data_IF_448052782409
#
_entry.id   IF_448052782409
#
_cell.length_a   1.000
_cell.length_b   1.000
_cell.length_c   1.000
_cell.angle_alpha   90.00
_cell.angle_beta   90.00
_cell.angle_gamma   90.00
#
_symmetry.space_group_name_H-M   'P 1'
#
loop_
_entity.id
_entity.type
_entity.pdbx_description
1 polymer ?
#
# COMPACT_ATOMS: atom_id res chain seq x y z
N UNK A 1 9.88 8.78 -7.81
CA UNK A 1 8.50 9.54 -8.40
C UNK A 1 9.43 10.77 -9.30
N UNK A 2 10.66 11.30 -8.73
CA UNK A 2 11.30 12.63 -9.74
C UNK A 2 11.67 12.22 -10.96
N UNK A 3 12.51 11.34 -11.30
CA UNK A 3 12.59 10.92 -12.74
C UNK A 3 11.61 9.82 -13.72
N UNK A 4 10.94 10.09 -13.03
CA UNK A 4 9.24 9.64 -13.69
C UNK A 4 8.49 10.88 -14.01
N UNK A 5 8.79 11.51 -13.26
CA UNK A 5 7.79 12.64 -13.45
C UNK A 5 8.54 13.95 -14.71
N UNK A 6 9.89 13.68 -14.52
CA UNK A 6 11.01 14.39 -15.54
C UNK A 6 10.56 14.37 -17.06
N UNK A 7 10.75 12.58 -16.89
CA UNK A 7 10.13 12.08 -18.35
C UNK A 7 9.07 12.15 -19.20
N UNK A 8 8.07 12.69 -18.42
CA UNK A 8 6.55 12.56 -18.87
C UNK A 8 5.88 11.95 -18.05
N UNK A 9 5.06 11.88 -17.31
CA UNK A 9 4.04 10.98 -16.46
C UNK A 9 2.55 10.82 -16.76
N UNK A 10 2.56 11.27 -17.84
CA UNK A 10 1.28 11.16 -18.60
C UNK A 10 0.53 9.80 -18.91
N UNK A 11 -0.99 9.37 -19.25
CA UNK A 11 -0.74 8.53 -19.66
C UNK A 11 -0.27 8.00 -21.80
N UNK A 12 -0.13 8.54 -21.94
CA UNK A 12 0.33 8.85 -23.35
C UNK A 12 1.62 9.29 -23.05
N UNK A 13 2.90 9.28 -21.99
CA UNK A 13 4.33 8.88 -22.34
C UNK A 13 4.31 7.42 -21.85
N UNK A 14 3.77 7.41 -20.66
CA UNK A 14 4.01 5.60 -20.37
C UNK A 14 2.99 5.02 -21.53
N UNK A 15 2.70 5.03 -22.02
CA UNK A 15 2.05 4.48 -23.28
C UNK A 15 3.48 3.99 -24.81
N UNK A 16 3.99 5.57 -24.97
CA UNK A 16 4.96 5.27 -25.59
C UNK A 16 6.16 5.20 -25.24
N UNK A 17 6.62 5.12 -24.24
CA UNK A 17 8.09 4.81 -23.74
C UNK A 17 8.29 3.58 -23.56
N UNK A 18 9.53 3.38 -24.03
CA UNK A 18 10.12 1.74 -24.12
C UNK A 18 10.02 1.23 -22.73
N UNK A 19 9.70 -0.12 -22.78
CA UNK A 19 9.65 -0.95 -21.49
C UNK A 19 10.87 -0.82 -20.84
N UNK A 20 12.00 -0.76 -21.02
CA UNK A 20 13.38 -0.65 -21.40
C UNK A 20 13.64 0.28 -20.27
N UNK A 21 13.48 1.60 -20.87
CA UNK A 21 13.69 2.76 -20.26
C UNK A 21 12.74 3.09 -19.13
N UNK A 22 11.55 2.45 -19.18
CA UNK A 22 11.13 2.44 -17.78
C UNK A 22 10.89 1.91 -16.76
N UNK A 23 11.85 0.67 -17.08
CA UNK A 23 12.33 -0.06 -16.08
C UNK A 23 13.34 0.63 -15.61
N UNK A 24 14.39 1.16 -16.17
CA UNK A 24 15.60 2.30 -15.51
C UNK A 24 14.96 3.50 -14.68
N UNK A 25 13.89 3.50 -15.44
CA UNK A 25 13.25 5.37 -14.22
C UNK A 25 12.75 4.13 -12.61
N UNK A 26 12.46 3.12 -13.03
CA UNK A 26 12.03 2.54 -11.64
C UNK A 26 12.88 1.85 -10.68
N UNK A 27 14.07 1.86 -11.22
CA UNK A 27 15.32 0.64 -10.44
C UNK A 27 15.11 0.54 -9.01
N UNK A 28 15.09 1.80 -8.36
CA UNK A 28 15.62 2.19 -7.06
C UNK A 28 13.96 1.11 -6.28
N UNK A 29 12.81 0.68 -6.95
CA UNK A 29 11.98 -0.03 -6.47
C UNK A 29 11.27 -1.49 -6.72
N UNK A 30 11.35 -1.71 -5.58
CA UNK A 30 11.59 -3.58 -5.67
C UNK A 30 10.28 -3.89 -6.63
N UNK A 31 10.51 -4.99 -7.41
CA UNK A 31 9.93 -5.75 -8.31
C UNK A 31 9.53 -4.65 -9.63
N UNK A 32 10.81 -3.47 -10.29
CA UNK A 32 10.42 -2.84 -11.02
C UNK A 32 9.97 -2.75 -12.14
N UNK A 33 10.71 -4.51 -12.48
CA UNK A 33 10.63 -4.67 -14.49
C UNK A 33 9.10 -5.78 -14.48
N UNK A 34 8.21 -6.18 -13.08
CA UNK A 34 7.24 -6.40 -12.96
C UNK A 34 6.07 -5.24 -12.99
N UNK A 35 6.45 -4.13 -12.66
CA UNK A 35 5.71 -3.30 -12.07
C UNK A 35 5.74 -2.03 -13.45
N UNK A 36 7.11 -2.33 -14.24
CA UNK A 36 6.93 -1.41 -15.54
C UNK A 36 6.17 -2.05 -16.59
N UNK A 37 5.60 -3.40 -16.83
CA UNK A 37 4.66 -4.13 -17.58
C UNK A 37 3.69 -3.75 -17.42
N UNK A 38 3.15 -3.53 -15.74
CA UNK A 38 1.48 -3.67 -15.53
C UNK A 38 1.54 -1.82 -15.66
N UNK A 39 2.31 -0.97 -15.08
CA UNK A 39 2.29 0.38 -15.40
C UNK A 39 1.93 1.08 -16.86
N UNK A 40 2.70 0.42 -18.32
CA UNK A 40 2.19 0.23 -19.19
C UNK A 40 0.83 -0.34 -19.79
N UNK A 41 0.22 -1.30 -19.31
CA UNK A 41 -0.57 -2.25 -19.20
C UNK A 41 -1.97 -1.12 -19.17
N UNK A 42 -1.24 -0.39 -18.01
CA UNK A 42 -2.46 0.50 -17.17
C UNK A 42 -2.96 2.07 -17.66
N UNK A 43 -1.57 2.32 -18.40
CA UNK A 43 -1.66 3.35 -19.11
C UNK A 43 -2.80 2.98 -20.59
N UNK A 44 -2.37 1.87 -21.13
CA UNK A 44 -2.97 1.42 -22.41
C UNK A 44 -4.50 1.47 -21.98
N UNK A 45 -5.17 0.70 -21.07
CA UNK A 45 -6.24 0.47 -20.09
C UNK A 45 -6.89 1.78 -19.93
N UNK A 46 -6.81 2.82 -19.41
CA UNK A 46 -6.72 3.81 -19.45
C UNK A 46 -7.11 4.75 -20.66
N UNK A 47 -5.84 4.71 -21.59
CA UNK A 47 -6.21 4.86 -22.89
C UNK A 47 -7.52 5.19 -23.67
N UNK A 48 -7.49 3.68 -23.38
CA UNK A 48 -8.91 2.69 -24.20
C UNK A 48 -10.60 2.28 -24.05
N UNK A 49 -10.35 2.96 -22.36
CA UNK A 49 -12.00 2.59 -21.51
C UNK A 49 -11.71 4.26 -20.67
N UNK A 50 -11.13 4.86 -20.21
CA UNK A 50 -11.40 5.75 -19.51
C UNK A 50 -10.80 6.91 -20.13
N UNK A 51 -10.92 7.28 -21.29
CA UNK A 51 -10.18 8.75 -21.96
C UNK A 51 -8.96 8.77 -21.37
N UNK A 52 -8.36 8.49 -20.83
CA UNK A 52 -6.73 8.69 -20.26
C UNK A 52 -6.95 9.01 -18.43
N UNK A 53 -8.21 9.46 -18.26
CA UNK A 53 -8.22 9.44 -16.68
C UNK A 53 -8.93 8.29 -15.65
N UNK A 54 -8.09 7.95 -14.44
CA UNK A 54 -7.95 7.23 -13.68
C UNK A 54 -9.90 6.63 -13.23
N UNK A 55 -10.07 4.99 -12.92
CA UNK A 55 -11.46 4.78 -13.03
C UNK A 55 -11.54 5.48 -10.98
N UNK A 56 -12.61 6.25 -10.73
CA UNK A 56 -12.72 6.36 -9.50
C UNK A 56 -13.83 6.04 -9.04
N UNK A 57 -13.79 4.64 -8.76
CA UNK A 57 -14.24 3.51 -8.06
C UNK A 57 -13.41 2.48 -7.94
N UNK A 58 -13.89 1.97 -6.12
CA UNK A 58 -12.86 0.18 -5.94
C UNK A 58 -13.13 -0.52 -7.29
N UNK A 59 -13.93 -1.37 -7.58
CA UNK A 59 -14.07 -2.07 -8.61
C UNK A 59 -13.31 -1.33 -9.91
N UNK A 60 -13.33 -0.49 -10.42
CA UNK A 60 -12.81 -0.09 -11.77
C UNK A 60 -11.13 -0.27 -11.40
N UNK A 61 -10.78 0.44 -10.30
CA UNK A 61 -9.57 0.72 -9.36
C UNK A 61 -8.95 -0.90 -9.67
N UNK A 62 -9.56 -1.81 -8.76
CA UNK A 62 -9.14 -2.96 -8.89
C UNK A 62 -9.38 -4.03 -10.20
N UNK A 63 -10.28 -3.38 -10.76
CA UNK A 63 -9.98 -4.04 -13.05
C UNK A 63 -8.03 -3.43 -13.28
N UNK A 64 -7.68 -2.64 -12.95
CA UNK A 64 -6.27 -2.75 -13.37
C UNK A 64 -5.49 -3.63 -12.81
N UNK A 65 -4.30 -3.93 -14.24
CA UNK A 65 -3.42 -4.92 -13.35
C UNK A 65 -2.50 -4.47 -12.48
N UNK A 66 -2.39 -5.50 -11.40
CA UNK A 66 -1.41 -4.77 -10.62
C UNK A 66 -1.94 -4.13 -9.22
N UNK A 67 -3.74 -3.40 -9.41
CA UNK A 67 -4.29 -2.74 -8.41
C UNK A 67 -4.88 -3.74 -7.72
N UNK A 68 -4.96 -4.08 -6.12
CA UNK A 68 -5.96 -4.72 -5.79
C UNK A 68 -6.17 -3.92 -4.72
N UNK A 69 -7.47 -4.61 -3.85
CA UNK A 69 -8.11 -3.37 -2.55
C UNK A 69 -7.38 -2.94 -1.94
N UNK A 70 -6.49 -3.41 -1.41
CA UNK A 70 -6.00 -2.11 -0.45
C UNK A 70 -4.90 -1.22 -1.36
N UNK A 71 -4.80 -1.02 -2.21
CA UNK A 71 -3.98 -0.15 -3.86
C UNK A 71 -5.59 0.92 -3.74
N UNK A 72 -6.47 -0.33 -4.37
CA UNK A 72 -7.68 0.55 -4.24
C UNK A 72 -8.26 1.80 -3.38
N UNK A 73 -8.32 0.74 -2.04
CA UNK A 73 -8.79 1.67 -0.96
C UNK A 73 -7.66 3.21 -0.80
N UNK A 74 -6.37 2.87 -0.94
CA UNK A 74 -5.81 4.33 -0.59
C UNK A 74 -5.74 5.37 -1.22
N UNK A 75 -5.85 4.35 -3.19
CA UNK A 75 -5.85 5.65 -3.94
C UNK A 75 -7.15 6.37 -4.10
N UNK A 76 -8.62 5.48 -3.56
CA UNK A 76 -9.97 6.47 -3.02
C UNK A 76 -9.83 7.48 -2.36
N UNK A 77 -8.91 7.20 -1.03
CA UNK A 77 -8.96 8.05 0.20
C UNK A 77 -7.73 9.28 -0.23
N UNK A 78 -7.30 8.71 -1.03
CA UNK A 78 -5.90 10.28 -1.36
C UNK A 78 -5.99 10.50 -2.35
N UNK A 79 -6.81 10.26 -3.71
CA UNK A 79 -6.99 10.92 -4.62
C UNK A 79 -8.77 11.96 -4.97
N UNK A 80 -9.64 11.11 -4.38
CA UNK A 80 -10.83 11.47 -4.67
C UNK A 80 -11.67 11.53 -2.89
N UNK A 81 -11.15 11.79 -1.91
CA UNK A 81 -11.29 11.69 -0.52
C UNK A 81 -12.43 11.12 -0.20
N UNK A 82 -12.43 10.04 -0.39
CA UNK A 82 -13.69 8.97 -0.30
C UNK A 82 -12.69 7.69 0.22
N UNK A 83 -13.77 7.82 1.69
CA UNK A 83 -13.05 6.31 2.48
C UNK A 83 -14.18 5.03 2.57
N UNK A 84 -13.68 4.46 1.50
CA UNK A 84 -14.24 3.14 1.15
C UNK A 84 -13.65 1.54 1.63
N UNK A 85 -12.92 1.91 2.47
CA UNK A 85 -12.21 0.49 2.99
C UNK A 85 -10.73 0.66 3.95
N UNK A 86 -10.05 0.17 4.91
CA UNK A 86 -9.19 0.42 4.84
C UNK A 86 -8.20 -0.67 4.63
N UNK A 87 -7.16 0.48 4.07
CA UNK A 87 -6.13 -0.26 3.07
C UNK A 87 -4.85 -1.14 4.45
N UNK A 88 -5.06 -2.09 4.64
CA UNK A 88 -4.19 -3.22 5.11
C UNK A 88 -3.12 -3.80 4.26
N UNK A 89 -1.93 -3.17 4.31
CA UNK A 89 -0.78 -3.75 4.23
C UNK A 89 0.39 -4.85 5.09
N UNK A 90 1.37 -5.29 4.63
CA UNK A 90 2.26 -6.19 5.76
C UNK A 90 2.75 -5.58 6.89
N UNK A 91 2.75 -3.96 6.87
CA UNK A 91 3.05 -3.40 8.33
C UNK A 91 1.97 -3.27 9.59
N UNK A 92 0.92 -3.23 8.75
CA UNK A 92 -0.54 -3.23 9.24
C UNK A 92 -0.92 -4.47 10.01
N UNK A 93 -1.53 -4.97 8.58
CA UNK A 93 -1.24 -6.75 9.41
C UNK A 93 -0.63 -7.41 10.61
N UNK A 94 0.76 -6.93 10.01
CA UNK A 94 1.57 -7.52 11.48
C UNK A 94 1.78 -7.22 12.86
N UNK A 95 1.48 -5.54 12.47
CA UNK A 95 2.30 -5.00 13.96
C UNK A 95 0.24 -4.74 14.55
N UNK A 96 -0.60 -4.81 14.52
CA UNK A 96 -2.30 -5.05 14.44
C UNK A 96 -2.15 -6.40 15.26
N UNK A 97 -1.57 -7.73 14.81
CA UNK A 97 -1.26 -8.96 15.26
C UNK A 97 -0.63 -8.72 16.69
N UNK A 98 0.92 -8.17 16.34
CA UNK A 98 1.71 -8.30 17.56
C UNK A 98 1.23 -7.37 18.97
N UNK A 99 0.95 -6.20 18.49
CA UNK A 99 -0.07 -5.58 19.56
C UNK A 99 -1.20 -6.35 20.16
N UNK A 100 -1.76 -7.52 19.59
CA UNK A 100 -2.77 -8.23 20.16
C UNK A 100 -4.38 -7.92 19.40
N UNK A 101 -4.47 -6.55 19.01
CA UNK A 101 -5.65 -6.05 18.83
C UNK A 101 -6.49 -6.89 17.57
N UNK A 102 -6.68 -7.73 17.01
CA UNK A 102 -6.42 -8.42 16.55
C UNK A 102 -6.19 -9.77 16.09
N UNK A 103 -6.72 -11.08 15.68
CA UNK A 103 -5.59 -12.33 15.31
C UNK A 103 -5.79 -13.16 14.39
N UNK A 104 -5.31 -13.21 13.13
CA UNK A 104 -5.52 -13.18 11.90
C UNK A 104 -4.69 -13.42 11.13
N UNK A 105 -4.97 -14.63 9.76
CA UNK A 105 -3.71 -15.32 9.27
C UNK A 105 -3.32 -14.40 7.73
N UNK A 106 -3.97 -13.60 7.74
CA UNK A 106 -3.84 -12.81 6.09
C UNK A 106 -4.31 -11.27 6.11
N UNK A 107 -3.92 -10.49 5.02
CA UNK A 107 -4.22 -8.91 5.82
C UNK A 107 -5.84 -8.40 4.98
N UNK A 108 -6.51 -9.86 4.20
CA UNK A 108 -7.88 -9.93 4.21
C UNK A 108 -8.58 -10.04 5.20
N UNK A 109 -8.68 -11.00 6.38
CA UNK A 109 -8.90 -11.05 7.32
C UNK A 109 -9.22 -9.92 8.40
N UNK A 110 -7.69 -9.47 8.61
CA UNK A 110 -7.30 -8.12 9.47
C UNK A 110 -8.23 -6.93 8.68
N UNK A 111 -8.17 -6.35 7.39
CA UNK A 111 -8.71 -5.84 7.38
C UNK A 111 -10.32 -5.80 7.89
N UNK A 112 -10.79 -6.44 7.66
CA UNK A 112 -12.32 -7.07 7.97
C UNK A 112 -12.32 -6.85 9.81
N UNK A 113 -11.34 -7.54 10.30
CA UNK A 113 -11.16 -7.17 11.84
C UNK A 113 -10.81 -5.44 12.50
N UNK A 114 -10.13 -5.10 11.41
CA UNK A 114 -9.90 -3.84 12.20
C UNK A 114 -10.64 -3.17 12.00
N UNK A 115 -11.69 -3.39 10.24
CA UNK A 115 -12.50 -2.43 10.68
C UNK A 115 -14.21 -2.40 11.49
N UNK A 116 -14.29 -3.94 12.22
CA UNK A 116 -14.98 -3.90 13.34
C UNK A 116 -14.34 -2.79 14.43
N UNK A 117 -13.09 -2.76 14.78
CA UNK A 117 -12.36 -2.57 16.18
C UNK A 117 -12.29 -1.17 15.80
N UNK A 118 -11.62 -0.41 14.86
CA UNK A 118 -10.99 0.99 14.63
C UNK A 118 -12.02 1.92 14.24
N UNK A 119 -12.57 3.01 14.91
CA UNK A 119 -13.37 3.82 14.20
C UNK A 119 -12.92 5.11 13.18
N UNK A 120 -13.79 4.16 12.04
CA UNK A 120 -14.32 4.72 10.50
C UNK A 120 -13.29 5.94 9.89
N UNK A 121 -13.19 6.92 11.09
CA UNK A 121 -12.62 8.25 11.38
C UNK A 121 -11.30 8.34 11.60
N UNK A 122 -10.51 7.08 12.00
CA UNK A 122 -9.20 7.24 12.02
C UNK A 122 -8.39 5.93 11.34
N UNK A 123 -9.49 5.57 9.96
CA UNK A 123 -8.69 4.48 9.09
C UNK A 123 -7.37 5.06 7.50
N UNK A 124 -7.79 6.00 7.87
CA UNK A 124 -6.44 6.84 6.75
C UNK A 124 -5.69 7.15 8.03
N UNK A 125 -5.55 7.46 8.82
CA UNK A 125 -4.66 7.74 9.74
C UNK A 125 -3.73 6.66 10.12
N UNK A 126 -4.22 5.40 10.67
CA UNK A 126 -4.37 4.16 10.92
C UNK A 126 -2.82 3.73 10.03
N UNK A 127 -3.47 3.49 9.01
CA UNK A 127 -2.25 2.80 7.95
C UNK A 127 -0.56 3.73 7.85
N UNK A 128 -1.14 4.95 7.46
CA UNK A 128 0.04 6.09 7.79
C UNK A 128 0.97 5.81 8.94
N UNK A 129 0.19 5.88 10.15
CA UNK A 129 1.19 5.42 11.41
C UNK A 129 1.88 4.16 11.35
N UNK A 130 0.98 3.22 11.16
CA UNK A 130 1.66 1.80 11.57
C UNK A 130 2.58 1.35 10.11
N UNK A 131 2.66 1.83 8.97
CA UNK A 131 3.62 1.91 7.93
C UNK A 131 4.79 2.20 8.47
N UNK A 132 5.09 3.72 8.67
CA UNK A 132 6.12 4.51 9.73
C UNK A 132 6.23 3.60 11.03
N UNK A 133 5.47 3.56 11.89
CA UNK A 133 6.56 2.33 12.64
C UNK A 133 6.78 1.01 12.72
N UNK A 134 6.11 0.69 11.53
CA UNK A 134 6.92 -0.92 11.15
C UNK A 134 8.36 -0.68 10.01
N UNK A 135 8.49 0.71 9.98
CA UNK A 135 10.01 0.64 9.11
C UNK A 135 10.53 1.21 10.37
N UNK A 136 10.62 1.61 10.82
CA UNK A 136 11.34 2.46 12.01
C UNK A 136 11.29 1.29 13.26
N UNK A 137 10.41 1.22 13.77
CA UNK A 137 10.81 0.51 14.85
C UNK A 137 10.16 -1.08 15.21
N UNK A 138 8.81 -1.19 14.76
CA UNK A 138 8.22 -2.62 14.87
C UNK A 138 8.81 -3.46 13.67
N UNK A 139 10.21 -3.83 13.28
CA UNK A 139 11.06 -4.15 12.13
C UNK A 139 10.19 -5.74 12.15
N UNK A 140 10.46 -6.44 10.47
CA UNK A 140 9.66 -7.65 10.40
C UNK A 140 10.63 -8.61 10.96
N UNK A 141 11.59 -8.45 11.32
CA UNK A 141 13.05 -9.20 11.70
C UNK A 141 13.44 -8.03 12.75
N UNK A 142 13.70 -8.79 14.17
CA UNK A 142 14.56 -8.11 15.36
C UNK A 142 13.80 -6.58 15.10
N UNK A 143 12.77 -6.61 15.52
CA UNK A 143 11.87 -4.78 16.25
C UNK A 143 12.71 -4.46 17.22
N UNK A 144 12.58 -3.25 17.40
CA UNK A 144 13.24 -2.23 18.42
C UNK A 144 12.40 -2.03 19.91
N UNK A 145 12.24 -3.12 20.41
CA UNK A 145 11.18 -3.12 21.76
C UNK A 145 12.09 -2.69 22.67
N UNK A 146 13.07 -2.73 22.97
CA UNK A 146 13.58 -1.72 24.04
C UNK A 146 13.40 -0.50 24.21
N UNK A 147 13.44 0.38 22.65
CA UNK A 147 13.41 1.77 22.10
C UNK A 147 12.13 2.31 22.00
N UNK A 148 10.96 1.06 22.14
CA UNK A 148 9.86 0.92 21.61
C UNK A 148 8.55 1.99 22.99
N UNK A 149 8.62 2.80 22.48
CA UNK A 149 6.90 4.06 23.40
C UNK A 149 6.16 2.71 23.81
N UNK A 150 5.68 2.03 23.25
CA UNK A 150 4.44 1.26 23.29
C UNK A 150 4.87 -0.57 23.97
N UNK A 151 6.29 -0.28 24.67
CA UNK A 151 6.30 -2.10 24.99
C UNK A 151 5.66 -2.46 26.30
N UNK A 152 5.36 -1.13 26.97
CA UNK A 152 4.92 -1.19 28.13
C UNK A 152 2.90 -2.09 28.27
N UNK A 153 2.62 -1.67 26.89
CA UNK A 153 0.96 -1.88 26.36
C UNK A 153 1.32 -3.15 25.29
N UNK A 154 1.99 -3.25 25.02
CA UNK A 154 2.35 -4.47 23.73
C UNK A 154 2.76 -5.61 23.79
N UNK A 155 1.61 -6.78 23.72
CA UNK A 155 1.48 -7.96 24.00
C UNK A 155 2.81 -8.71 23.47
N UNK A 156 3.40 -7.99 22.42
CA UNK A 156 4.06 -8.73 21.11
C UNK A 156 4.10 -10.01 20.86
N UNK A 157 2.82 -10.53 20.31
CA UNK A 157 2.57 -11.42 19.85
C UNK A 157 3.40 -11.85 18.86
N UNK A 158 4.03 -13.35 18.47
CA UNK A 158 4.85 -13.84 17.94
C UNK A 158 6.25 -13.11 17.25
N UNK A 159 6.52 -12.65 18.58
CA UNK A 159 8.02 -12.02 18.55
C UNK A 159 9.00 -12.74 18.82
N UNK A 160 10.19 -13.18 18.12
CA UNK A 160 10.73 -14.31 18.80
C UNK A 160 12.02 -13.73 19.48
N UNK A 161 12.33 -12.77 18.56
CA UNK A 161 13.76 -12.11 19.00
C UNK A 161 13.43 -10.44 18.51
N UNK A 162 13.84 -9.93 19.98
CA UNK A 162 14.16 -8.08 19.62
C UNK A 162 15.46 -7.51 19.98
N UNK A 163 15.36 -6.52 19.75
CA UNK A 163 16.28 -5.40 20.71
C UNK A 163 15.78 -4.64 21.54
#
# INVERSE_FOLDING_TARGET
>A
MQRLREHGCTVDDLVVIPTEKLQQLLIPVGFYKKKAVYIKKVAEILKERYDGDIPNTVEGLCSLPGVGEKMAYLAMCTAWDQLEGLGVDTHVHRISNRLGWIKTSNPKESRVALEALVPREQWQELNKLLVGFGQQTCLPVLPKCSECLNKNICAAIGVKKKR
#
